data_IF_549635837022
#
_entry.id   IF_549635837022
#
_cell.length_a   1.000
_cell.length_b   1.000
_cell.length_c   1.000
_cell.angle_alpha   90.00
_cell.angle_beta   90.00
_cell.angle_gamma   90.00
#
_symmetry.space_group_name_H-M   'P 1'
#
loop_
_entity.id
_entity.type
_entity.pdbx_description
1 polymer ?
#
# COMPACT_ATOMS: atom_id res chain seq x y z
N UNK A 1 -7.90 -3.76 -24.63
CA UNK A 1 -7.67 -3.15 -23.33
C UNK A 1 -7.21 -3.83 -21.85
N UNK A 2 -5.85 -2.79 -21.12
CA UNK A 2 -5.25 -3.26 -20.49
C UNK A 2 -6.36 -3.66 -18.57
N UNK A 3 -5.91 -4.11 -17.89
CA UNK A 3 -6.31 -3.57 -16.71
C UNK A 3 -6.10 -2.01 -16.23
N UNK A 4 -5.35 -1.92 -16.53
CA UNK A 4 -4.35 -0.73 -16.09
C UNK A 4 -5.19 0.27 -16.46
N UNK A 5 -5.55 0.40 -17.66
CA UNK A 5 -6.17 1.09 -18.83
C UNK A 5 -7.80 1.50 -18.46
N UNK A 6 -8.36 0.19 -18.16
CA UNK A 6 -9.75 0.41 -17.17
C UNK A 6 -9.72 0.73 -16.06
N UNK A 7 -8.82 0.67 -15.49
CA UNK A 7 -8.83 1.46 -13.94
C UNK A 7 -8.62 3.00 -13.85
N UNK A 8 -7.62 3.06 -14.96
CA UNK A 8 -7.63 4.88 -15.55
C UNK A 8 -8.65 5.55 -15.65
N UNK A 9 -9.46 4.54 -16.77
CA UNK A 9 -10.46 5.30 -17.27
C UNK A 9 -11.91 5.45 -16.17
N UNK A 10 -11.85 4.14 -15.55
CA UNK A 10 -13.16 4.44 -14.27
C UNK A 10 -12.72 5.24 -13.48
N UNK A 11 -11.40 5.84 -12.97
CA UNK A 11 -11.30 6.55 -12.02
C UNK A 11 -11.61 8.04 -11.75
N UNK A 12 -12.08 8.83 -10.97
CA UNK A 12 -12.31 10.33 -10.86
C UNK A 12 -11.23 10.83 -11.25
N UNK A 13 -9.68 10.34 -11.18
CA UNK A 13 -8.85 11.11 -11.41
C UNK A 13 -8.10 10.82 -12.17
N UNK A 14 -7.80 12.22 -13.10
CA UNK A 14 -6.99 11.88 -14.68
C UNK A 14 -6.12 11.83 -14.99
N UNK A 15 -5.28 11.49 -15.81
CA UNK A 15 -4.41 10.74 -16.69
C UNK A 15 -3.06 11.76 -15.86
N UNK A 16 -3.28 12.99 -16.30
CA UNK A 16 -2.08 14.34 -16.35
C UNK A 16 -2.05 14.07 -15.03
N UNK A 17 -2.91 14.01 -13.45
CA UNK A 17 -2.43 13.63 -12.11
C UNK A 17 -1.94 12.53 -11.86
N UNK A 18 -2.53 11.47 -11.99
CA UNK A 18 -2.16 10.31 -11.90
C UNK A 18 -0.26 10.40 -12.37
N UNK A 19 0.09 10.80 -13.61
CA UNK A 19 1.43 10.94 -13.89
C UNK A 19 2.55 11.73 -13.18
N UNK A 20 1.66 12.98 -12.46
CA UNK A 20 2.17 13.55 -11.66
C UNK A 20 2.80 12.64 -10.55
N UNK A 21 1.79 12.32 -9.83
CA UNK A 21 1.97 11.69 -8.43
C UNK A 21 2.65 10.16 -8.58
N UNK A 22 2.60 9.70 -9.81
CA UNK A 22 3.52 8.73 -9.79
C UNK A 22 4.92 9.00 -10.03
N UNK A 23 5.12 10.23 -10.57
CA UNK A 23 6.98 10.86 -10.60
C UNK A 23 7.33 11.37 -8.54
N UNK A 24 5.99 11.86 -8.65
CA UNK A 24 6.43 12.35 -6.99
C UNK A 24 7.09 10.72 -6.28
N UNK A 25 5.99 9.90 -6.64
CA UNK A 25 6.31 9.05 -5.66
C UNK A 25 7.83 8.53 -6.38
N UNK A 26 7.96 8.70 -7.20
CA UNK A 26 9.63 7.83 -7.77
C UNK A 26 10.51 8.88 -6.42
N UNK A 27 10.33 10.38 -6.77
CA UNK A 27 11.33 11.05 -6.35
C UNK A 27 11.22 10.72 -4.74
N UNK A 28 9.98 10.20 -3.98
CA UNK A 28 9.98 10.12 -2.81
C UNK A 28 11.08 8.49 -2.45
N UNK A 29 10.64 7.77 -3.50
CA UNK A 29 11.04 6.24 -3.10
C UNK A 29 12.79 6.70 -2.81
N UNK A 30 13.57 7.73 -3.78
CA UNK A 30 14.90 8.12 -3.38
C UNK A 30 15.02 8.83 -2.55
N UNK A 31 14.35 9.26 -1.41
CA UNK A 31 14.52 10.23 -0.73
C UNK A 31 15.44 9.46 1.06
N UNK A 32 15.89 10.03 1.64
CA UNK A 32 16.16 9.44 2.71
C UNK A 32 15.18 8.90 3.84
N UNK A 33 13.97 9.92 3.95
CA UNK A 33 12.98 9.78 4.63
C UNK A 33 12.22 8.24 4.17
N UNK A 34 12.52 7.87 2.74
CA UNK A 34 11.58 6.55 2.56
C UNK A 34 12.76 5.49 2.91
N UNK A 35 13.88 5.42 2.91
CA UNK A 35 15.05 4.82 2.82
C UNK A 35 14.95 4.37 4.46
N UNK A 36 15.04 5.20 5.50
CA UNK A 36 14.84 5.18 6.65
C UNK A 36 13.56 4.45 7.15
N UNK A 37 11.96 4.79 6.64
CA UNK A 37 11.24 3.87 6.93
C UNK A 37 11.37 2.57 6.54
N UNK A 38 11.51 2.17 4.94
CA UNK A 38 11.97 0.97 4.57
C UNK A 38 13.01 0.31 5.68
N UNK A 39 14.15 0.25 6.01
CA UNK A 39 14.92 0.35 7.26
C UNK A 39 14.56 -0.47 8.14
N UNK A 40 13.36 -0.32 8.94
CA UNK A 40 12.70 -0.73 10.15
C UNK A 40 12.63 -1.78 9.60
N UNK A 41 12.53 -2.79 8.64
CA UNK A 41 12.69 -4.17 8.13
C UNK A 41 11.03 -4.45 8.64
N UNK A 42 9.70 -3.95 8.67
CA UNK A 42 8.60 -4.62 8.73
C UNK A 42 7.54 -3.89 7.79
N UNK A 43 6.42 -4.87 7.62
CA UNK A 43 5.44 -4.36 6.67
C UNK A 43 4.55 -3.54 7.70
N UNK A 44 4.30 -2.64 7.08
CA UNK A 44 3.20 -1.21 8.12
C UNK A 44 1.76 -1.67 7.98
N UNK A 45 1.39 -2.99 7.23
CA UNK A 45 0.55 -3.24 7.38
C UNK A 45 -0.10 -4.72 8.28
N UNK A 46 0.99 -5.92 8.14
CA UNK A 46 0.86 -6.99 9.23
C UNK A 46 1.87 -6.91 9.63
N UNK A 47 3.03 -5.73 10.33
CA UNK A 47 4.30 -5.75 10.95
C UNK A 47 5.09 -7.53 10.99
N UNK A 48 4.77 -7.85 9.58
CA UNK A 48 5.42 -9.01 9.43
C UNK A 48 7.13 -8.63 9.25
N UNK A 49 8.19 -9.00 9.94
CA UNK A 49 9.48 -9.03 9.54
C UNK A 49 9.76 -9.47 8.23
N UNK A 50 10.66 -8.24 7.50
CA UNK A 50 10.68 -8.07 5.87
C UNK A 50 12.08 -7.58 5.49
N UNK A 51 12.93 -8.10 5.03
CA UNK A 51 14.07 -7.36 4.53
C UNK A 51 13.76 -5.92 3.91
N UNK A 52 14.40 -4.98 4.00
CA UNK A 52 14.15 -3.81 3.59
C UNK A 52 13.76 -3.99 2.02
N UNK A 53 14.65 -4.33 1.37
CA UNK A 53 14.80 -4.72 -0.13
C UNK A 53 13.35 -5.22 -0.67
N UNK A 54 12.83 -6.30 0.23
CA UNK A 54 11.44 -6.72 0.19
C UNK A 54 10.12 -5.89 0.22
N UNK A 55 10.40 -4.69 1.13
CA UNK A 55 9.47 -3.65 0.93
C UNK A 55 8.87 -2.81 0.23
N UNK A 56 7.69 -3.01 -0.59
CA UNK A 56 7.44 -1.56 -1.71
C UNK A 56 6.41 -0.65 -0.94
N UNK A 57 6.71 0.17 -1.98
CA UNK A 57 5.80 1.66 -1.41
C UNK A 57 4.19 1.37 -1.98
N UNK A 58 3.73 1.55 -1.03
CA UNK A 58 1.96 1.55 -0.72
C UNK A 58 1.68 2.84 -0.44
N UNK A 59 0.44 3.34 -1.30
CA UNK A 59 -0.50 4.53 -1.28
C UNK A 59 -1.44 3.81 -0.74
N UNK A 60 -1.30 4.59 1.04
CA UNK A 60 -2.68 4.36 1.45
C UNK A 60 -4.42 4.58 1.28
N UNK A 61 -4.23 5.54 0.32
CA UNK A 61 -5.17 6.11 -0.60
C UNK A 61 -5.15 5.40 -1.85
N UNK A 62 -4.89 4.68 -2.98
CA UNK A 62 -5.06 4.42 -4.15
C UNK A 62 -4.99 5.44 -4.48
N UNK A 63 -3.96 6.28 -5.84
CA UNK A 63 -3.85 7.39 -6.75
C UNK A 63 -5.04 6.99 -7.31
N UNK A 64 -5.78 6.09 -8.10
CA UNK A 64 -6.72 5.51 -8.34
C UNK A 64 -8.23 6.36 -8.07
N UNK A 65 -7.70 6.23 -6.83
CA UNK A 65 -9.24 6.34 -5.87
C UNK A 65 -8.90 7.70 -5.35
N UNK A 66 -7.85 8.35 -5.64
CA UNK A 66 -7.67 9.93 -5.36
C UNK A 66 -6.66 10.48 -4.20
N UNK A 67 -6.19 9.47 -4.37
CA UNK A 67 -4.98 9.63 -2.89
C UNK A 67 -3.58 10.39 -3.67
N UNK A 68 -3.09 10.84 -2.84
CA UNK A 68 -1.46 11.51 -3.27
C UNK A 68 -0.25 11.21 -2.68
N UNK A 69 0.61 11.37 -3.57
CA UNK A 69 2.16 10.74 -3.11
C UNK A 69 2.68 12.09 -2.31
N UNK A 70 2.16 11.53 -0.92
CA UNK A 70 2.90 12.57 0.53
C UNK A 70 3.21 11.60 1.52
N UNK A 71 4.15 12.15 2.38
CA UNK A 71 4.75 10.99 3.59
C UNK A 71 3.72 10.14 3.91
N UNK A 72 2.68 11.11 4.57
CA UNK A 72 1.14 10.33 4.76
C UNK A 72 0.51 9.15 4.33
N UNK A 73 0.59 9.18 3.34
CA UNK A 73 -0.05 8.28 2.49
C UNK A 73 0.90 7.15 1.80
N UNK A 74 2.16 7.06 2.10
CA UNK A 74 2.92 6.21 1.67
C UNK A 74 3.65 5.36 3.11
N UNK A 75 3.37 4.33 2.28
CA UNK A 75 3.48 3.10 3.89
C UNK A 75 4.82 1.46 2.84
N UNK A 76 5.68 1.67 3.48
CA UNK A 76 6.38 0.41 2.97
C UNK A 76 5.81 -0.93 3.52
N UNK A 77 4.77 -1.96 2.25
CA UNK A 77 3.91 -2.95 2.04
C UNK A 77 4.88 -4.28 2.13
N UNK A 78 4.37 -5.11 2.58
CA UNK A 78 5.07 -6.69 2.54
C UNK A 78 4.47 -6.96 0.91
N UNK A 79 4.95 -8.17 0.06
CA UNK A 79 4.57 -8.51 -1.15
C UNK A 79 3.28 -8.86 -0.95
N UNK A 80 2.83 -9.69 -0.01
CA UNK A 80 1.53 -10.27 0.24
C UNK A 80 0.23 -8.83 0.20
N UNK A 81 0.96 -8.40 1.58
CA UNK A 81 -0.04 -7.20 1.58
C UNK A 81 -0.65 -6.31 0.30
N UNK A 82 0.32 -5.76 -0.51
CA UNK A 82 0.87 -5.64 -1.61
C UNK A 82 -0.28 -5.87 -2.69
N UNK A 83 0.13 -6.86 -2.76
CA UNK A 83 -1.31 -7.86 -3.83
C UNK A 83 -2.48 -8.02 -2.97
N UNK A 84 -2.63 -7.83 -2.03
CA UNK A 84 -4.49 -8.27 -1.71
C UNK A 84 -4.57 -7.06 -1.33
N UNK A 85 -4.19 -6.42 -0.70
CA UNK A 85 -4.59 -4.95 -0.67
C UNK A 85 -5.27 -4.16 -2.48
N UNK A 86 -4.42 -4.06 -3.23
CA UNK A 86 -4.82 -3.45 -4.64
C UNK A 86 -4.72 -2.05 -4.09
N UNK A 87 -6.62 -1.96 -4.79
CA UNK A 87 -6.73 -0.24 -4.86
C UNK A 87 -7.78 -0.68 -4.18
N UNK A 88 -7.44 -0.61 -3.24
CA UNK A 88 -8.49 -1.31 -1.59
C UNK A 88 -8.24 0.40 -0.83
N UNK A 89 -9.67 1.00 -0.03
CA UNK A 89 -9.37 1.78 0.03
C UNK A 89 -9.23 1.61 1.64
N UNK A 90 -8.23 2.80 2.24
CA UNK A 90 -8.24 2.39 4.20
C UNK A 90 -9.39 1.40 5.06
N UNK A 91 -10.75 2.20 4.77
CA UNK A 91 -11.95 1.20 5.40
C UNK A 91 -12.36 -0.53 4.60
N UNK A 92 -11.97 -0.39 3.55
CA UNK A 92 -11.60 -1.67 2.67
C UNK A 92 -10.99 -2.70 3.08
N UNK A 93 -9.60 -2.14 3.17
CA UNK A 93 -8.63 -2.89 3.57
C UNK A 93 -8.35 -3.50 5.10
N UNK A 94 -9.17 -2.55 5.83
CA UNK A 94 -9.46 -3.28 7.08
C UNK A 94 -10.44 -4.26 7.62
N UNK A 95 -11.42 -3.80 6.86
CA UNK A 95 -12.49 -4.82 6.82
C UNK A 95 -12.14 -6.34 6.38
N UNK A 96 -11.38 -5.78 5.25
CA UNK A 96 -10.55 -7.45 4.35
C UNK A 96 -9.83 -7.86 5.21
N UNK A 97 -9.11 -7.22 6.38
CA UNK A 97 -8.35 -7.93 7.18
C UNK A 97 -9.15 -8.64 8.90
N UNK A 98 -10.11 -8.08 8.85
CA UNK A 98 -10.96 -8.28 9.87
C UNK A 98 -11.28 -9.41 9.52
N UNK A 99 -12.12 -9.81 8.20
CA UNK A 99 -12.09 -11.29 7.69
C UNK A 99 -11.52 -12.24 7.62
N UNK A 100 -10.33 -11.83 7.00
CA UNK A 100 -8.78 -13.10 7.60
C UNK A 100 -9.16 -13.41 9.16
N UNK A 101 -8.99 -12.81 9.57
CA UNK A 101 -8.89 -12.95 11.10
C UNK A 101 -9.71 -13.88 11.95
N UNK A 102 -10.95 -13.38 11.62
CA UNK A 102 -12.08 -14.22 12.12
C UNK A 102 -12.17 -15.44 11.23
N UNK A 103 -11.49 -16.02 9.87
CA UNK A 103 -11.25 -17.15 9.37
C UNK A 103 -10.68 -17.95 9.28
N UNK A 104 -9.13 -17.17 10.35
CA UNK A 104 -7.96 -17.94 10.69
C UNK A 104 -7.62 -17.44 12.59
N UNK A 105 -8.36 -18.39 13.16
CA UNK A 105 -8.29 -18.42 14.70
C UNK A 105 -6.71 -18.54 15.04
N UNK A 106 -6.15 -18.81 14.52
CA UNK A 106 -4.66 -19.37 14.74
C UNK A 106 -3.87 -17.65 14.78
N UNK A 107 -3.91 -17.11 13.84
CA UNK A 107 -3.71 -15.68 13.61
C UNK A 107 -4.12 -14.30 14.93
N UNK A 108 -5.17 -14.89 15.35
CA UNK A 108 -6.25 -14.14 16.37
C UNK A 108 -5.06 -14.34 17.60
N UNK A 109 -4.75 -15.92 17.96
CA UNK A 109 -4.02 -16.09 19.00
C UNK A 109 -3.15 -15.35 18.80
N UNK A 110 -2.39 -15.50 17.54
CA UNK A 110 -0.90 -15.29 17.91
C UNK A 110 -0.64 -13.61 17.68
N UNK A 111 -1.73 -12.76 17.62
CA UNK A 111 -1.71 -11.66 17.92
C UNK A 111 -1.66 -11.04 19.21
N UNK A 112 -1.89 -12.08 19.88
CA UNK A 112 -2.64 -11.44 21.48
C UNK A 112 -1.40 -11.49 22.28
N UNK A 113 -0.55 -12.97 22.10
CA UNK A 113 0.88 -13.26 22.56
C UNK A 113 1.77 -12.19 22.13
#
# INVERSE_FOLDING_TARGET
MTTEERVSFLSPVGEAELRRERARARELRQSAWWKRRRAVGRCGYCSRPTPPRALTMDHRIPLVRGGRSTRGNLVPACKDCNSAKKYLLPTEWEAYLRLLAEKNPWTSESSET
#
